data_IF_900192651206
#
_entry.id   IF_900192651206
#
_cell.length_a   1.000
_cell.length_b   1.000
_cell.length_c   1.000
_cell.angle_alpha   90.00
_cell.angle_beta   90.00
_cell.angle_gamma   90.00
#
_symmetry.space_group_name_H-M   'P 1'
#
loop_
_entity.id
_entity.type
_entity.pdbx_description
1 polymer ?
#
# COMPACT_ATOMS: atom_id res chain seq x y z
N UNK A 1 -17.36 21.45 1.88
CA UNK A 1 -16.04 20.29 1.21
C UNK A 1 -15.02 20.94 1.27
N UNK A 2 -14.03 20.53 2.32
CA UNK A 2 -12.81 20.59 2.41
C UNK A 2 -12.28 20.14 1.12
N UNK A 3 -11.45 20.61 0.30
CA UNK A 3 -10.40 20.35 -0.47
C UNK A 3 -9.96 19.03 -0.01
N UNK A 4 -9.99 17.99 -0.09
CA UNK A 4 -8.57 16.67 -0.06
C UNK A 4 -7.26 17.01 -1.31
N UNK A 5 -6.69 18.17 -0.36
CA UNK A 5 -4.89 17.79 -0.86
C UNK A 5 -4.68 16.25 -1.28
N UNK A 6 -4.88 16.45 -2.60
CA UNK A 6 -4.13 14.88 -3.31
C UNK A 6 -2.58 15.37 -2.68
N UNK A 7 -2.19 14.75 -2.08
CA UNK A 7 -0.62 14.90 -1.51
C UNK A 7 0.05 14.66 -2.63
N UNK A 8 0.73 15.99 -3.81
CA UNK A 8 1.54 15.31 -4.76
C UNK A 8 2.46 14.65 -4.44
N UNK A 9 2.51 13.27 -5.26
CA UNK A 9 3.32 12.32 -5.05
C UNK A 9 4.71 12.42 -4.77
N UNK A 10 5.20 12.47 -3.13
CA UNK A 10 6.22 12.27 -2.84
C UNK A 10 7.19 11.33 -3.26
N UNK A 11 8.23 12.23 -4.17
CA UNK A 11 8.77 11.34 -5.04
C UNK A 11 9.33 10.25 -4.39
N UNK A 12 8.99 8.99 -4.56
CA UNK A 12 9.81 7.92 -4.34
C UNK A 12 11.16 7.34 -4.93
N UNK A 13 11.96 7.37 -4.67
CA UNK A 13 12.89 7.31 -5.51
C UNK A 13 13.91 6.06 -5.27
N UNK A 14 14.37 4.85 -5.58
CA UNK A 14 15.45 3.80 -4.99
C UNK A 14 16.48 4.35 -5.94
N UNK A 15 17.85 4.68 -5.36
CA UNK A 15 19.28 4.46 -5.49
C UNK A 15 20.17 3.16 -5.02
N UNK A 16 20.40 2.82 -5.94
CA UNK A 16 21.23 2.02 -5.53
C UNK A 16 22.79 2.61 -4.79
N UNK A 17 23.52 2.04 -3.41
CA UNK A 17 24.86 2.97 -3.29
C UNK A 17 25.77 1.88 -3.32
N UNK A 18 25.50 0.43 -3.38
CA UNK A 18 26.47 -0.78 -3.24
C UNK A 18 26.11 -1.84 -3.17
N UNK A 19 26.32 -2.89 -3.69
CA UNK A 19 25.45 -4.40 -3.69
C UNK A 19 24.54 -4.92 -1.86
N UNK A 20 25.51 -4.11 -1.22
CA UNK A 20 24.62 -4.36 -0.16
C UNK A 20 23.68 -3.12 0.93
N UNK A 21 23.95 -2.03 0.03
CA UNK A 21 22.68 -0.73 0.39
C UNK A 21 22.16 -0.58 -0.94
N UNK A 22 20.81 0.05 -0.22
CA UNK A 22 20.23 1.25 -1.22
C UNK A 22 19.88 2.06 -0.06
N UNK A 23 19.57 3.49 -1.44
CA UNK A 23 19.01 4.58 -0.98
C UNK A 23 17.76 4.60 -1.23
N UNK A 24 16.76 5.06 0.23
CA UNK A 24 15.30 5.68 -0.75
C UNK A 24 15.36 6.96 -0.18
N UNK A 25 14.88 7.50 -0.81
CA UNK A 25 14.13 9.03 -1.08
C UNK A 25 12.89 9.20 -1.11
N UNK A 26 12.32 9.82 0.25
CA UNK A 26 10.88 10.24 0.75
C UNK A 26 10.45 11.48 1.00
N UNK A 27 10.36 12.63 -0.41
CA UNK A 27 10.41 13.66 -0.37
C UNK A 27 11.75 13.94 -0.35
N UNK A 28 11.79 15.47 0.74
CA UNK A 28 13.37 15.62 1.47
C UNK A 28 14.29 14.53 1.89
N UNK A 29 13.85 13.52 2.98
CA UNK A 29 14.46 12.66 3.34
C UNK A 29 14.79 11.67 2.81
N UNK A 30 15.97 11.31 2.96
CA UNK A 30 16.76 9.94 2.73
C UNK A 30 17.04 8.97 3.86
N UNK A 31 16.91 7.91 3.67
CA UNK A 31 16.65 6.64 4.31
C UNK A 31 17.62 5.85 3.58
N UNK A 32 18.67 4.92 4.56
CA UNK A 32 19.74 4.13 3.82
C UNK A 32 19.06 3.10 4.45
N UNK A 33 19.00 1.48 3.14
CA UNK A 33 18.60 0.23 4.11
C UNK A 33 19.38 -0.68 3.26
N UNK A 34 19.79 -1.71 3.89
CA UNK A 34 20.56 -2.81 3.82
C UNK A 34 19.41 -3.65 2.53
N UNK A 35 20.26 -4.21 1.66
CA UNK A 35 19.41 -4.91 0.44
C UNK A 35 18.82 -6.16 1.63
N UNK A 36 19.06 -6.99 2.32
CA UNK A 36 18.35 -7.87 3.22
C UNK A 36 17.15 -7.59 3.84
N UNK A 37 17.19 -6.37 3.83
CA UNK A 37 15.40 -6.19 4.49
C UNK A 37 15.07 -4.75 3.68
N UNK A 38 15.62 -4.86 2.75
CA UNK A 38 15.08 -4.35 1.38
C UNK A 38 14.26 -5.46 0.79
N UNK A 39 14.84 -6.56 0.50
CA UNK A 39 13.96 -7.96 0.04
C UNK A 39 12.88 -8.27 0.78
N UNK A 40 13.28 -8.37 2.13
CA UNK A 40 12.05 -8.81 3.09
C UNK A 40 10.92 -7.98 3.15
N UNK A 41 10.99 -6.30 2.96
CA UNK A 41 9.96 -5.50 3.06
C UNK A 41 9.33 -5.76 1.67
N UNK A 42 9.58 -5.66 0.68
CA UNK A 42 9.59 -5.83 -1.31
C UNK A 42 8.31 -7.21 -0.86
N UNK A 43 9.17 -8.11 -0.29
CA UNK A 43 8.45 -9.17 -0.32
C UNK A 43 7.09 -9.13 0.65
N UNK A 44 7.39 -8.74 1.72
CA UNK A 44 5.99 -8.88 2.93
C UNK A 44 5.13 -7.06 1.99
N UNK A 45 5.16 -6.96 1.47
CA UNK A 45 4.38 -5.87 0.74
C UNK A 45 3.98 -6.31 -0.23
N UNK A 46 4.05 -6.97 -0.87
CA UNK A 46 3.83 -7.88 -2.12
C UNK A 46 2.48 -9.15 -1.51
N UNK A 47 3.30 -9.65 -0.71
CA UNK A 47 2.27 -11.04 0.21
C UNK A 47 0.98 -10.11 0.88
N UNK A 48 0.92 -8.55 1.29
CA UNK A 48 0.08 -7.82 2.00
C UNK A 48 -1.12 -7.36 0.99
N UNK A 49 -0.46 -7.10 -0.14
CA UNK A 49 -1.21 -6.59 -1.64
C UNK A 49 -1.58 -7.89 -1.93
N UNK A 50 -1.64 -8.80 -1.92
CA UNK A 50 -2.34 -9.98 -2.18
C UNK A 50 -3.28 -10.74 -1.36
N UNK A 51 -2.91 -10.38 -0.20
CA UNK A 51 -4.58 -10.21 0.89
C UNK A 51 -5.21 -9.71 0.78
N UNK A 52 -5.21 -8.35 0.44
CA UNK A 52 -5.86 -6.93 0.27
C UNK A 52 -6.76 -7.68 -0.69
N UNK A 53 -6.48 -8.31 -1.91
CA UNK A 53 -6.67 -8.29 -3.59
C UNK A 53 -7.58 -9.53 -2.98
N UNK A 54 -7.36 -10.75 -2.54
CA UNK A 54 -8.21 -11.98 -2.06
C UNK A 54 -9.69 -10.98 -0.58
N UNK A 55 -9.06 -10.37 -0.34
CA UNK A 55 -10.19 -9.91 0.85
C UNK A 55 -10.91 -9.15 -0.43
N UNK A 56 -11.11 -7.83 -1.11
CA UNK A 56 -11.90 -7.23 -2.05
C UNK A 56 -12.79 -8.40 -2.76
N UNK A 57 -11.98 -9.59 -3.18
CA UNK A 57 -12.45 -10.29 -3.75
C UNK A 57 -13.49 -11.15 -2.94
N UNK A 58 -13.68 -11.83 -1.83
CA UNK A 58 -14.17 -11.95 -0.77
C UNK A 58 -15.31 -11.15 -0.76
N UNK A 59 -15.27 -9.79 -0.29
CA UNK A 59 -16.33 -9.13 -0.24
C UNK A 59 -17.15 -8.67 -1.21
N UNK A 60 -16.79 -8.68 -2.41
CA UNK A 60 -17.16 -8.59 -3.77
C UNK A 60 -18.05 -10.31 -3.85
N UNK A 61 -17.69 -10.94 -3.66
CA UNK A 61 -18.51 -12.40 -3.74
C UNK A 61 -19.92 -12.20 -2.86
N UNK A 62 -19.29 -11.70 -1.42
CA UNK A 62 -20.14 -11.87 -0.19
C UNK A 62 -21.18 -10.38 -0.33
N UNK A 63 -21.19 -9.24 -1.29
CA UNK A 63 -22.59 -9.06 -1.79
C UNK A 63 -22.64 -9.24 -3.31
N UNK A 64 -22.77 -10.23 -3.63
CA UNK A 64 -23.18 -11.51 -4.89
C UNK A 64 -24.78 -11.14 -4.36
N UNK A 65 -25.80 -11.66 -3.23
CA UNK A 65 -26.90 -11.79 -2.60
C UNK A 65 -27.70 -10.84 -1.99
N UNK A 66 -28.06 -9.63 -1.79
CA UNK A 66 -28.70 -8.23 -1.49
C UNK A 66 -27.69 -7.12 -1.81
N UNK A 67 -27.85 -6.32 -2.49
CA UNK A 67 -27.62 -4.58 -2.47
C UNK A 67 -28.91 -4.15 -1.28
N UNK A 68 -28.79 -4.48 0.07
CA UNK A 68 -29.10 -3.67 1.03
C UNK A 68 -28.36 -2.56 1.17
N UNK A 69 -29.11 -1.46 0.83
CA UNK A 69 -28.67 0.07 0.69
C UNK A 69 -28.22 -0.22 2.61
N UNK A 70 -27.15 0.75 2.61
CA UNK A 70 -26.17 0.47 3.92
C UNK A 70 -27.09 1.12 5.21
N UNK A 71 -27.86 2.23 4.52
CA UNK A 71 -29.29 2.71 5.48
C UNK A 71 -30.24 1.77 6.28
N UNK A 72 -30.37 0.79 5.70
CA UNK A 72 -31.18 -0.52 6.19
C UNK A 72 -30.47 -1.52 7.28
N UNK A 73 -29.01 -1.50 7.58
CA UNK A 73 -27.93 -2.07 8.59
C UNK A 73 -28.10 -1.57 10.24
N UNK A 74 -28.80 -0.10 10.74
CA UNK A 74 -28.94 0.13 11.81
C UNK A 74 -30.16 0.17 12.07
N UNK A 75 -30.78 -1.39 12.20
CA UNK A 75 -32.12 -1.21 13.31
C UNK A 75 -32.12 -2.81 13.89
#
# INVERSE_FOLDING_TARGET
MKNSKFIEAEQIAFEEISDSYAALKLGEEKFVIDMDTLYDLAFRSAAFLAYLENREEELAEADGDEAVCACKRVH
#
